data_IF_481178878823
#
_entry.id   IF_481178878823
#
_cell.length_a   1.000
_cell.length_b   1.000
_cell.length_c   1.000
_cell.angle_alpha   90.00
_cell.angle_beta   90.00
_cell.angle_gamma   90.00
#
_symmetry.space_group_name_H-M   'P 1'
#
loop_
_entity.id
_entity.type
_entity.pdbx_description
1 polymer ?
#
# COMPACT_ATOMS: atom_id res chain seq x y z
N UNK A 1 -0.73 -14.19 12.51
CA UNK A 1 -1.65 -13.05 11.78
C UNK A 1 0.12 -11.85 11.32
N UNK A 2 1.23 -12.19 11.13
CA UNK A 2 2.12 -11.34 10.46
C UNK A 2 2.30 -11.56 8.67
N UNK A 3 1.26 -11.76 8.20
CA UNK A 3 1.32 -12.18 6.59
C UNK A 3 0.82 -10.87 5.94
N UNK A 4 -0.04 -10.15 6.20
CA UNK A 4 -0.88 -8.75 5.55
C UNK A 4 -0.11 -7.81 5.67
N UNK A 5 -0.04 -7.31 6.88
CA UNK A 5 1.11 -5.99 6.97
C UNK A 5 2.58 -6.27 6.14
N UNK A 6 3.20 -7.34 6.37
CA UNK A 6 4.63 -7.60 5.17
C UNK A 6 3.78 -7.62 3.86
N UNK A 7 2.88 -7.57 3.44
CA UNK A 7 2.48 -7.60 2.03
C UNK A 7 2.19 -5.86 1.64
N UNK A 8 1.23 -5.33 2.58
CA UNK A 8 1.07 -3.56 2.25
C UNK A 8 2.91 -2.96 2.10
N UNK A 9 4.01 -3.57 3.14
CA UNK A 9 5.11 -2.28 2.87
C UNK A 9 5.83 -3.25 1.82
N UNK A 10 5.81 -4.55 1.59
CA UNK A 10 6.51 -5.53 -0.04
C UNK A 10 5.49 -4.19 -1.74
N UNK A 11 4.49 -4.02 -1.09
CA UNK A 11 3.60 -3.38 -2.46
C UNK A 11 4.37 -1.60 -2.53
N UNK A 12 4.63 -1.39 -1.55
CA UNK A 12 5.05 0.40 -1.42
C UNK A 12 6.97 0.07 -1.93
N UNK A 13 7.27 -1.12 -1.99
CA UNK A 13 8.84 -1.51 -2.12
C UNK A 13 9.76 -1.00 -1.11
N UNK A 14 9.07 -0.72 -0.07
CA UNK A 14 9.59 -0.82 1.21
C UNK A 14 10.32 -2.25 2.05
N UNK A 15 11.06 -3.10 0.90
CA UNK A 15 11.81 -4.48 1.16
C UNK A 15 13.04 -4.16 1.71
N UNK A 16 13.65 -4.77 2.94
CA UNK A 16 14.86 -4.31 3.82
C UNK A 16 16.08 -4.40 2.76
N UNK A 17 16.65 -3.16 3.04
CA UNK A 17 18.11 -2.99 2.00
C UNK A 17 18.81 -3.38 2.96
N UNK A 18 18.78 -4.60 3.02
CA UNK A 18 20.21 -5.40 3.28
C UNK A 18 21.19 -5.24 2.24
N UNK A 19 22.21 -4.07 2.81
CA UNK A 19 23.79 -3.87 2.20
C UNK A 19 24.10 -4.74 0.80
N UNK A 20 24.94 -3.84 0.31
CA UNK A 20 26.28 -4.31 -0.42
C UNK A 20 25.92 -3.65 -2.32
N UNK A 21 27.24 -2.86 -2.23
CA UNK A 21 28.31 -2.86 -3.63
C UNK A 21 29.78 -3.67 -2.94
N UNK A 22 30.69 -3.85 -4.32
CA UNK A 22 30.12 -3.59 -5.82
C UNK A 22 30.39 -5.04 -6.74
N UNK A 23 30.53 -4.93 -8.07
CA UNK A 23 31.30 -5.31 -8.76
C UNK A 23 30.79 -6.97 -9.99
N UNK A 24 30.98 -5.91 -11.09
CA UNK A 24 32.02 -7.06 -12.01
C UNK A 24 30.69 -8.44 -12.77
N UNK A 25 30.65 -8.51 -13.90
CA UNK A 25 31.53 -8.83 -15.06
C UNK A 25 30.64 -8.45 -16.12
N UNK A 26 30.98 -8.14 -18.04
CA UNK A 26 30.41 -8.50 -18.95
C UNK A 26 29.97 -9.37 -19.62
N UNK A 27 29.35 -9.87 -20.26
CA UNK A 27 28.91 -11.12 -20.82
C UNK A 27 28.15 -11.25 -21.94
N UNK A 28 28.80 -11.34 -22.81
CA UNK A 28 28.51 -11.22 -24.11
C UNK A 28 28.03 -12.76 -24.40
N UNK A 29 26.84 -13.52 -24.78
CA UNK A 29 26.72 -14.66 -25.68
C UNK A 29 25.31 -14.53 -25.73
N UNK A 30 25.39 -14.50 -27.40
CA UNK A 30 24.28 -14.98 -28.42
C UNK A 30 24.08 -16.50 -28.14
N UNK A 31 23.35 -17.08 -28.02
CA UNK A 31 22.65 -18.40 -28.57
C UNK A 31 21.04 -18.52 -29.50
N UNK A 32 20.62 -18.18 -30.45
CA UNK A 32 19.53 -18.48 -31.55
C UNK A 32 18.72 -20.07 -31.35
N UNK A 33 17.53 -20.25 -31.74
CA UNK A 33 17.26 -21.18 -31.96
C UNK A 33 15.77 -21.03 -31.09
N UNK A 34 14.47 -21.21 -30.92
CA UNK A 34 13.21 -21.66 -31.68
C UNK A 34 12.42 -20.46 -31.90
N UNK A 35 11.26 -20.35 -32.47
CA UNK A 35 10.37 -19.97 -32.97
C UNK A 35 8.62 -20.71 -32.47
N UNK A 36 8.81 -21.37 -31.29
CA UNK A 36 8.04 -21.80 -30.72
C UNK A 36 6.37 -21.26 -30.79
N UNK A 37 5.81 -22.17 -32.00
CA UNK A 37 4.13 -21.92 -32.49
C UNK A 37 3.35 -21.46 -31.12
N UNK A 38 2.67 -20.54 -31.49
CA UNK A 38 1.61 -19.50 -30.78
C UNK A 38 0.37 -20.88 -30.26
N UNK A 39 0.96 -21.67 -29.27
CA UNK A 39 -0.54 -21.98 -28.89
C UNK A 39 -1.80 -21.22 -28.50
N UNK A 40 -2.62 -20.94 -29.69
CA UNK A 40 -3.41 -20.46 -29.42
C UNK A 40 -4.29 -20.40 -28.17
N UNK A 41 -4.39 -20.10 -27.59
CA UNK A 41 -5.17 -19.69 -26.26
C UNK A 41 -6.76 -19.85 -26.72
N UNK A 42 -7.12 -20.87 -26.24
CA UNK A 42 -8.83 -20.81 -26.81
C UNK A 42 -9.60 -19.87 -25.44
N UNK A 43 -10.02 -18.71 -26.36
CA UNK A 43 -11.12 -18.19 -25.58
C UNK A 43 -11.82 -19.34 -24.37
N UNK A 44 -11.44 -19.16 -22.69
CA UNK A 44 -11.64 -20.14 -22.36
C UNK A 44 -12.85 -19.21 -21.56
N UNK A 45 -14.03 -19.31 -21.97
CA UNK A 45 -15.74 -19.70 -21.29
C UNK A 45 -15.92 -18.45 -20.26
N UNK A 46 -16.63 -17.36 -20.83
CA UNK A 46 -17.37 -16.15 -19.88
C UNK A 46 -18.27 -16.57 -18.48
N UNK A 47 -18.61 -18.35 -18.85
CA UNK A 47 -19.55 -18.88 -17.56
C UNK A 47 -18.46 -19.85 -16.70
N UNK A 48 -17.33 -19.26 -16.59
CA UNK A 48 -16.74 -20.26 -15.52
C UNK A 48 -16.97 -19.52 -14.12
N UNK A 49 -18.54 -18.86 -13.86
CA UNK A 49 -19.09 -18.78 -12.44
C UNK A 49 -17.99 -18.85 -11.44
N UNK A 50 -17.74 -18.25 -10.40
CA UNK A 50 -16.63 -18.31 -9.20
C UNK A 50 -17.66 -19.74 -8.31
N UNK A 51 -17.16 -21.07 -8.17
CA UNK A 51 -17.79 -22.07 -7.38
C UNK A 51 -18.47 -21.06 -6.21
N UNK A 52 -20.07 -21.18 -6.13
CA UNK A 52 -20.60 -21.32 -4.83
C UNK A 52 -20.14 -21.84 -3.68
N UNK A 53 -19.48 -20.62 -2.76
CA UNK A 53 -19.05 -20.81 -1.29
C UNK A 53 -17.77 -20.75 -1.18
N UNK A 54 -16.90 -20.36 -2.13
CA UNK A 54 -15.39 -19.84 -2.05
C UNK A 54 -15.33 -18.49 -0.85
N UNK A 55 -14.69 -18.58 -0.02
CA UNK A 55 -14.85 -17.39 1.50
C UNK A 55 -14.58 -16.31 0.62
N UNK A 56 -15.23 -15.30 1.22
CA UNK A 56 -14.91 -13.95 0.56
C UNK A 56 -13.53 -13.18 1.13
N UNK A 57 -12.96 -12.91 0.35
CA UNK A 57 -11.45 -12.60 0.95
C UNK A 57 -11.66 -11.58 2.49
N UNK A 58 -11.05 -12.39 3.86
CA UNK A 58 -11.40 -11.29 4.51
C UNK A 58 -11.16 -9.52 4.68
N UNK A 59 -12.13 -8.51 5.38
CA UNK A 59 -11.71 -7.52 5.00
C UNK A 59 -10.39 -7.16 6.00
N UNK A 60 -9.46 -6.01 5.62
CA UNK A 60 -8.73 -5.57 6.17
C UNK A 60 -9.59 -4.73 8.15
N UNK A 61 -8.76 -5.33 8.84
CA UNK A 61 -8.94 -4.88 10.07
C UNK A 61 -8.46 -3.74 10.70
N UNK A 62 -8.94 -3.24 11.90
CA UNK A 62 -8.48 -1.60 12.08
C UNK A 62 -7.29 -1.83 12.76
N UNK A 63 -6.96 -3.07 13.53
CA UNK A 63 -5.65 -2.66 14.13
C UNK A 63 -4.54 -3.23 13.01
N UNK A 64 -5.02 -3.81 11.77
CA UNK A 64 -4.09 -4.42 10.76
C UNK A 64 -3.55 -2.54 9.36
N UNK A 65 -4.52 -1.54 10.07
CA UNK A 65 -4.74 -0.43 9.25
C UNK A 65 -3.82 0.51 10.10
N UNK A 66 -3.65 0.34 11.53
CA UNK A 66 -3.11 1.02 12.91
C UNK A 66 -1.96 0.44 12.71
N UNK A 67 -1.65 -0.80 12.58
CA UNK A 67 0.00 -1.39 12.60
C UNK A 67 0.63 -0.91 10.83
N UNK A 68 -0.35 -1.03 10.19
CA UNK A 68 0.91 -0.01 8.57
C UNK A 68 1.18 1.35 9.00
N UNK A 69 -0.05 2.27 9.42
CA UNK A 69 0.37 3.51 9.79
C UNK A 69 1.44 3.69 10.61
N UNK A 70 1.73 3.21 11.70
CA UNK A 70 2.36 3.28 13.32
C UNK A 70 3.90 2.68 12.43
N UNK A 71 3.75 1.52 11.57
CA UNK A 71 5.28 1.76 10.80
C UNK A 71 5.79 2.62 9.75
N UNK A 72 5.14 2.89 9.19
CA UNK A 72 5.17 4.36 8.02
C UNK A 72 6.28 5.16 8.61
N UNK A 73 4.96 6.02 9.81
CA UNK A 73 4.90 6.93 10.27
C UNK A 73 6.72 6.67 11.48
N UNK A 74 7.14 5.46 11.73
CA UNK A 74 8.42 4.94 12.50
C UNK A 74 9.32 4.87 11.69
N UNK A 75 9.23 5.16 10.25
CA UNK A 75 10.08 4.94 9.20
C UNK A 75 10.41 6.43 8.91
N UNK A 76 9.36 6.87 8.55
CA UNK A 76 9.76 8.19 7.58
C UNK A 76 10.05 9.35 8.27
N UNK A 77 9.57 9.44 9.67
CA UNK A 77 10.02 10.58 10.90
C UNK A 77 11.21 10.89 10.79
N UNK A 78 12.31 10.03 10.79
CA UNK A 78 13.62 10.71 10.67
C UNK A 78 14.12 10.96 9.56
N UNK A 79 13.71 10.54 8.44
CA UNK A 79 14.14 11.32 7.26
C UNK A 79 13.10 12.94 6.68
N UNK A 80 11.92 12.59 7.69
CA UNK A 80 11.41 14.24 7.75
C UNK A 80 12.27 15.16 8.49
N UNK A 81 12.60 14.66 9.80
CA UNK A 81 13.08 15.55 10.56
C UNK A 81 14.77 16.04 9.65
N UNK A 82 14.81 15.63 8.78
CA UNK A 82 16.94 15.74 8.05
C UNK A 82 16.17 16.45 6.49
N UNK A 83 14.71 16.86 6.28
CA UNK A 83 14.55 17.81 5.29
C UNK A 83 14.08 16.92 4.23
N UNK A 84 13.83 15.34 4.18
CA UNK A 84 13.45 14.38 2.92
C UNK A 84 11.79 14.66 3.29
N UNK A 85 11.33 15.93 2.72
CA UNK A 85 9.73 16.41 3.07
C UNK A 85 8.83 15.68 1.77
N UNK A 86 9.49 15.77 0.67
CA UNK A 86 9.13 15.15 -0.24
C UNK A 86 8.64 13.99 -0.23
N UNK A 87 10.03 12.99 -0.30
CA UNK A 87 9.68 11.30 -0.28
C UNK A 87 9.09 11.01 0.83
N UNK A 88 9.13 11.61 2.36
CA UNK A 88 7.97 11.75 3.11
C UNK A 88 6.68 11.80 2.73
N UNK A 89 6.17 12.85 1.86
CA UNK A 89 4.71 13.53 1.75
C UNK A 89 4.99 11.77 0.48
N UNK A 90 5.26 11.41 -0.20
CA UNK A 90 5.09 10.37 -1.61
C UNK A 90 4.41 9.08 -0.98
N UNK A 91 5.55 8.84 0.26
CA UNK A 91 5.59 7.59 0.76
C UNK A 91 3.65 7.56 1.44
N UNK A 92 3.43 8.64 2.49
CA UNK A 92 2.56 8.98 2.89
C UNK A 92 1.73 8.45 2.31
N UNK A 93 1.21 8.76 1.00
CA UNK A 93 0.30 9.72 0.32
C UNK A 93 -0.10 8.17 -0.25
N UNK A 94 1.25 7.35 -0.91
CA UNK A 94 0.95 5.64 -1.49
C UNK A 94 0.34 5.00 -0.52
N UNK A 95 0.87 5.38 0.81
CA UNK A 95 0.27 4.14 1.84
C UNK A 95 -1.54 4.86 1.94
N UNK A 96 -1.56 5.78 1.88
CA UNK A 96 -3.19 6.22 2.08
C UNK A 96 -3.75 6.14 1.21
N UNK A 97 -2.93 5.95 -0.68
CA UNK A 97 -4.58 5.28 -1.56
C UNK A 97 -4.57 4.09 -1.23
N UNK A 98 -3.42 3.07 -1.00
CA UNK A 98 -3.44 1.43 -1.20
C UNK A 98 -4.25 1.22 0.20
N UNK A 99 -4.31 1.83 1.40
CA UNK A 99 -5.38 1.44 2.41
C UNK A 99 -6.71 1.77 2.14
N UNK A 100 -7.16 3.26 1.43
CA UNK A 100 -8.36 3.53 0.73
C UNK A 100 -8.67 2.06 -0.40
N UNK A 101 -7.58 1.86 -1.11
CA UNK A 101 -8.56 0.98 -1.99
C UNK A 101 -8.88 -0.44 -1.17
N UNK A 102 -7.35 -0.98 -0.11
CA UNK A 102 -8.19 -2.14 0.71
C UNK A 102 -9.29 -1.90 1.45
N UNK A 103 -9.69 -0.88 2.05
CA UNK A 103 -10.80 -0.53 2.48
C UNK A 103 -12.38 -0.49 1.51
N UNK A 104 -11.82 0.50 0.11
CA UNK A 104 -12.48 -0.10 -0.65
C UNK A 104 -12.92 -1.48 -1.09
N UNK A 105 -12.34 -2.32 -1.48
CA UNK A 105 -12.68 -3.71 -1.50
C UNK A 105 -13.24 -4.45 -0.74
N UNK A 106 -13.92 -4.08 0.58
CA UNK A 106 -14.69 -4.41 1.22
C UNK A 106 -16.07 -4.47 0.77
N UNK A 107 -16.64 -5.38 0.59
CA UNK A 107 -17.98 -5.44 0.70
C UNK A 107 -19.29 -4.91 1.64
N UNK A 108 -18.79 -5.01 2.79
CA UNK A 108 -19.10 -4.62 3.61
C UNK A 108 -18.53 -3.67 4.89
N UNK A 109 -17.73 -2.90 5.18
CA UNK A 109 -16.96 -2.43 5.85
C UNK A 109 -17.42 -1.55 7.14
N UNK A 110 -17.28 -2.36 7.91
CA UNK A 110 -17.82 -1.32 9.48
C UNK A 110 -17.83 -0.15 9.28
N UNK A 111 -18.94 0.68 10.14
CA UNK A 111 -18.90 2.30 10.66
C UNK A 111 -17.31 2.54 11.04
N UNK A 112 -16.27 1.63 11.77
CA UNK A 112 -15.20 2.07 11.80
C UNK A 112 -14.33 2.40 10.63
N UNK A 113 -14.18 1.04 9.75
CA UNK A 113 -13.08 1.29 8.63
C UNK A 113 -13.65 2.20 7.85
N UNK A 114 -15.49 2.99 7.77
CA UNK A 114 -15.66 3.97 7.07
C UNK A 114 -15.26 5.17 7.40
N UNK A 115 -14.95 4.93 9.01
CA UNK A 115 -14.65 6.42 9.34
C UNK A 115 -13.26 6.68 9.08
N UNK A 116 -12.30 5.44 9.00
CA UNK A 116 -10.97 5.60 8.63
C UNK A 116 -10.66 6.27 7.28
N UNK A 117 -11.61 5.48 6.04
CA UNK A 117 -11.21 5.53 4.67
C UNK A 117 -11.63 6.97 4.69
N UNK A 118 -12.60 7.81 5.30
CA UNK A 118 -13.39 9.54 5.28
C UNK A 118 -11.92 9.92 5.56
N UNK A 119 -10.86 9.23 6.66
CA UNK A 119 -9.90 10.63 7.18
C UNK A 119 -9.15 10.13 5.99
N UNK A 120 -8.36 9.13 5.37
CA UNK A 120 -7.85 9.28 4.58
C UNK A 120 -7.97 9.94 3.30
N UNK A 121 -9.12 9.88 2.79
CA UNK A 121 -9.85 10.61 1.98
C UNK A 121 -9.55 12.42 1.90
N UNK A 122 -10.02 12.61 3.57
CA UNK A 122 -9.81 13.92 4.06
C UNK A 122 -8.30 14.96 4.04
N UNK A 123 -7.33 13.71 4.62
CA UNK A 123 -5.73 14.32 4.83
C UNK A 123 -5.50 14.29 3.30
N UNK A 124 -5.96 13.26 1.83
CA UNK A 124 -5.34 13.13 1.08
C UNK A 124 -5.72 14.71 0.58
N UNK A 125 -6.86 14.97 0.66
CA UNK A 125 -7.61 16.62 -0.07
C UNK A 125 -6.84 17.64 0.16
N UNK A 126 -6.59 17.21 1.46
CA UNK A 126 -6.41 18.85 2.55
C UNK A 126 -4.62 18.90 1.89
N UNK A 127 -4.12 17.51 1.92
CA UNK A 127 -2.60 17.50 0.73
C UNK A 127 -2.23 17.93 -0.30
N UNK A 128 -4.08 18.29 -0.83
CA UNK A 128 -3.86 19.04 -2.14
C UNK A 128 -3.69 19.89 -2.24
N UNK A 129 -4.87 21.06 -1.39
CA UNK A 129 -4.56 22.25 -1.17
C UNK A 129 -3.73 23.31 -0.73
N UNK A 130 -2.46 22.22 0.49
CA UNK A 130 -1.57 23.02 0.89
C UNK A 130 -0.15 23.56 0.44
N UNK A 131 0.37 24.14 0.25
CA UNK A 131 1.60 24.62 -0.57
C UNK A 131 2.63 23.93 0.05
N UNK A 132 3.61 23.11 -0.51
CA UNK A 132 4.81 22.62 0.00
C UNK A 132 4.74 21.28 0.38
N UNK A 133 5.79 20.31 0.59
CA UNK A 133 6.14 19.03 0.54
C UNK A 133 5.72 18.77 1.99
N UNK A 134 6.59 19.63 3.02
CA UNK A 134 6.25 19.59 3.97
C UNK A 134 5.05 19.84 5.02
N UNK A 135 4.35 20.85 4.13
CA UNK A 135 2.41 20.65 4.69
C UNK A 135 1.73 19.74 4.03
N UNK A 136 2.05 19.34 3.49
CA UNK A 136 0.90 18.01 2.81
C UNK A 136 1.46 16.53 3.67
N UNK A 137 2.81 16.38 4.06
CA UNK A 137 3.43 15.22 4.56
C UNK A 137 2.31 15.68 6.05
N UNK A 138 2.24 16.37 6.75
CA UNK A 138 1.91 17.15 7.71
C UNK A 138 0.24 17.01 7.92
N UNK A 139 -0.83 16.96 6.29
CA UNK A 139 -1.75 17.19 6.01
C UNK A 139 -2.63 15.65 6.72
N UNK A 140 -1.50 14.86 5.53
CA UNK A 140 -1.59 12.81 5.98
C UNK A 140 -0.92 12.57 7.46
N UNK A 141 -0.20 13.23 7.89
CA UNK A 141 0.23 12.84 8.87
C UNK A 141 -1.06 12.83 10.31
N UNK A 142 -2.15 14.29 10.63
CA UNK A 142 -3.03 14.64 10.72
C UNK A 142 -4.09 13.57 10.93
N UNK A 143 -4.14 13.16 9.24
CA UNK A 143 -5.51 12.16 9.28
C UNK A 143 -5.07 10.79 9.69
N UNK A 144 -3.74 10.33 9.72
CA UNK A 144 -2.99 9.23 10.41
C UNK A 144 -3.50 9.15 12.02
N UNK A 145 -2.57 10.34 12.47
CA UNK A 145 -3.04 10.19 14.06
C UNK A 145 -4.32 10.22 14.35
N UNK A 146 -5.85 10.52 13.82
CA UNK A 146 -6.91 10.76 13.76
C UNK A 146 -6.80 9.16 13.69
N UNK A 147 -6.80 8.57 12.49
CA UNK A 147 -6.99 7.04 12.60
C UNK A 147 -6.49 6.05 14.06
N UNK A 148 -5.00 6.21 13.82
CA UNK A 148 -5.14 5.97 15.22
C UNK A 148 -5.33 6.29 16.90
N UNK A 149 -6.20 7.19 16.92
CA UNK A 149 -7.19 7.31 17.62
C UNK A 149 -8.95 6.75 17.65
N UNK A 150 -8.56 5.87 16.74
CA UNK A 150 -10.57 5.16 16.38
C UNK A 150 -9.74 4.24 17.17
N UNK A 151 -11.07 3.63 18.22
CA UNK A 151 -10.86 2.71 18.82
C UNK A 151 -12.53 1.86 18.61
N UNK A 152 -11.55 0.49 18.42
CA UNK A 152 -13.39 -0.04 18.00
C UNK A 152 -14.21 -0.52 19.65
N UNK A 153 -15.06 -0.28 19.43
CA UNK A 153 -16.06 -0.38 20.62
C UNK A 153 -16.30 -1.62 21.04
N UNK A 154 -15.61 -2.29 22.37
CA UNK A 154 -15.94 -3.51 22.71
C UNK A 154 -16.86 -4.16 22.73
#
# INVERSE_FOLDING_TARGET
MAGRSLLILRALGLGVVILGLPGVVSGLAQLSTEPGRPEAVRPGDPDRASPPGAPEPACVTLGEVQEAIVEIINRMAPLYNIGYHRETFEIYDALAKLLIEEISHCKHPSAIMTRARTRLLGGRTEADRVPGMAARAWALRYAFDEILALDEPL
#
